data_IF_160998902809
#
_entry.id   IF_160998902809
#
_cell.length_a   1.000
_cell.length_b   1.000
_cell.length_c   1.000
_cell.angle_alpha   90.00
_cell.angle_beta   90.00
_cell.angle_gamma   90.00
#
_symmetry.space_group_name_H-M   'P 1'
#
loop_
_entity.id
_entity.type
_entity.pdbx_description
1 polymer ?
#
# COMPACT_ATOMS: atom_id res chain seq x y z
N UNK A 1 -7.12 0.48 -4.28
CA UNK A 1 -6.04 -0.06 -4.16
C UNK A 1 -6.59 -1.40 -3.81
N UNK A 2 -7.67 -1.74 -3.54
CA UNK A 2 -8.32 -3.74 -3.20
C UNK A 2 -7.42 -4.74 -3.71
N UNK A 3 -7.06 -4.50 -5.05
CA UNK A 3 -6.36 -5.48 -5.83
C UNK A 3 -4.48 -5.68 -5.02
N UNK A 4 -4.12 -4.89 -4.82
CA UNK A 4 -2.95 -4.76 -4.26
C UNK A 4 -2.52 -5.53 -3.09
N UNK A 5 -3.65 -5.45 -1.85
CA UNK A 5 -3.65 -5.98 -0.61
C UNK A 5 -4.08 -7.68 -1.22
N UNK A 6 -5.07 -7.56 -2.06
CA UNK A 6 -5.51 -9.34 -2.24
C UNK A 6 -4.21 -9.81 -3.13
N UNK A 7 -3.07 -9.00 -3.99
CA UNK A 7 -2.32 -9.36 -4.62
C UNK A 7 -1.17 -9.80 -3.42
N UNK A 8 -0.87 -8.88 -2.23
CA UNK A 8 0.07 -9.00 -1.28
C UNK A 8 -0.37 -10.48 -0.52
N UNK A 9 -1.59 -10.72 -0.33
CA UNK A 9 -1.72 -11.66 0.60
C UNK A 9 -2.09 -12.87 -0.29
N UNK A 10 -2.13 -13.07 -1.41
CA UNK A 10 -1.94 -14.09 -2.30
C UNK A 10 -0.23 -14.48 -2.40
N UNK A 11 0.81 -13.62 -2.09
CA UNK A 11 2.12 -14.07 -1.89
C UNK A 11 2.56 -13.31 -3.36
N UNK A 12 2.12 -12.34 -3.76
CA UNK A 12 1.80 -12.46 -5.74
C UNK A 12 2.73 -10.56 -4.85
N UNK A 13 3.12 -9.77 -4.20
CA UNK A 13 3.24 -8.28 -3.80
C UNK A 13 3.46 -7.70 -4.95
N UNK A 14 2.59 -6.17 -5.71
CA UNK A 14 3.13 -5.63 -6.53
C UNK A 14 4.46 -5.25 -6.71
N UNK A 15 5.18 -4.91 -7.33
CA UNK A 15 6.40 -4.44 -7.65
C UNK A 15 6.88 -2.98 -7.14
N UNK A 16 5.91 -2.70 -7.82
CA UNK A 16 6.31 -0.78 -7.76
C UNK A 16 5.68 -0.31 -6.49
N UNK A 17 5.00 -1.08 -5.73
CA UNK A 17 3.70 -0.77 -4.56
C UNK A 17 4.68 0.75 -4.28
N UNK A 18 5.86 0.06 -3.26
CA UNK A 18 6.43 1.70 -2.59
C UNK A 18 6.82 2.84 -3.17
N UNK A 19 6.97 2.09 -4.50
CA UNK A 19 7.25 3.57 -5.39
C UNK A 19 6.38 4.27 -5.56
N UNK A 20 4.75 3.58 -5.92
CA UNK A 20 3.60 4.57 -6.00
C UNK A 20 3.43 5.25 -4.81
N UNK A 21 3.62 4.93 -3.51
CA UNK A 21 3.45 5.43 -2.03
C UNK A 21 4.18 6.59 -2.04
N UNK A 22 5.62 6.80 -2.72
CA UNK A 22 6.56 7.42 -2.38
C UNK A 22 5.91 9.19 -3.58
N UNK A 23 5.78 8.55 -4.78
CA UNK A 23 5.22 9.63 -5.55
C UNK A 23 4.21 9.93 -5.58
N UNK A 24 3.06 9.41 -4.80
CA UNK A 24 1.80 10.18 -4.06
C UNK A 24 2.46 11.19 -2.74
N UNK A 25 2.96 10.47 -1.74
CA UNK A 25 3.28 10.95 -0.84
C UNK A 25 4.72 12.66 -0.80
N UNK A 26 5.03 12.26 -2.35
CA UNK A 26 6.09 13.96 -2.95
C UNK A 26 5.65 15.00 -2.78
N UNK A 27 5.91 15.70 -2.14
CA UNK A 27 5.77 17.23 -2.24
C UNK A 27 6.07 18.26 -3.50
N UNK A 28 6.91 17.29 -4.31
CA UNK A 28 7.33 17.75 -5.45
C UNK A 28 6.24 17.72 -6.68
N UNK A 29 5.87 15.85 -6.85
CA UNK A 29 4.88 16.25 -7.58
C UNK A 29 3.56 16.72 -7.43
N UNK A 30 3.20 16.69 -6.05
CA UNK A 30 1.74 17.44 -5.92
C UNK A 30 0.33 16.75 -5.95
N UNK A 31 0.73 15.85 -5.81
CA UNK A 31 -0.44 14.59 -5.71
C UNK A 31 -0.77 14.33 -4.52
N UNK A 32 -0.70 14.89 -3.59
CA UNK A 32 -1.63 14.66 -2.19
C UNK A 32 -2.60 15.77 -2.68
N UNK A 33 -2.53 16.84 -3.37
CA UNK A 33 -3.73 17.87 -3.60
C UNK A 33 -4.62 17.70 -4.58
N UNK A 34 -4.43 16.25 -5.34
CA UNK A 34 -5.78 15.90 -5.93
C UNK A 34 -6.69 15.10 -4.97
N UNK A 35 -6.19 15.05 -4.20
CA UNK A 35 -7.34 13.85 -3.46
C UNK A 35 -8.08 14.88 -2.00
N UNK A 36 -9.26 14.29 -2.20
CA UNK A 36 -10.30 14.49 -1.22
C UNK A 36 -9.52 14.46 0.68
N UNK A 37 -10.01 14.52 1.28
CA UNK A 37 -9.77 14.38 2.78
C UNK A 37 -10.41 12.83 3.20
N UNK A 38 -11.44 13.07 2.48
CA UNK A 38 -11.76 11.27 2.64
C UNK A 38 -11.03 9.95 1.66
N UNK A 39 -10.95 10.75 0.43
CA UNK A 39 -9.74 9.77 -0.25
C UNK A 39 -8.09 9.73 0.04
N UNK A 40 -8.03 10.54 0.54
CA UNK A 40 -6.56 10.81 1.70
C UNK A 40 -6.97 9.33 2.83
N UNK A 41 -8.21 10.22 3.43
CA UNK A 41 -8.77 8.62 4.57
C UNK A 41 -8.49 7.24 4.27
N UNK A 42 -9.01 6.81 2.98
CA UNK A 42 -9.00 5.67 2.59
C UNK A 42 -7.86 5.39 2.19
N UNK A 43 -6.85 6.29 1.69
CA UNK A 43 -5.69 5.71 0.91
C UNK A 43 -4.53 5.47 1.86
N UNK A 44 -5.24 5.99 3.38
CA UNK A 44 -3.84 5.76 4.42
C UNK A 44 -4.56 4.58 4.94
N UNK A 45 -5.16 4.41 4.94
CA UNK A 45 -6.52 2.88 5.59
C UNK A 45 -6.00 1.62 4.44
N UNK A 46 -5.92 2.05 3.11
CA UNK A 46 -5.33 0.76 2.43
C UNK A 46 -4.17 0.70 2.48
N UNK A 47 -3.53 1.84 2.50
CA UNK A 47 -2.05 1.28 2.65
C UNK A 47 -1.49 0.71 4.09
N UNK A 48 -2.42 1.14 5.33
CA UNK A 48 -2.20 0.22 6.34
C UNK A 48 -2.44 -1.26 6.21
N UNK A 49 -3.53 -1.77 5.92
CA UNK A 49 -4.01 -2.75 5.30
C UNK A 49 -2.73 -3.67 4.98
N UNK A 50 -2.46 -3.22 3.28
CA UNK A 50 -1.44 -3.64 2.89
C UNK A 50 -0.15 -4.19 3.74
N UNK A 51 0.36 -2.75 4.01
CA UNK A 51 1.61 -2.96 5.09
C UNK A 51 1.36 -4.12 6.16
N UNK A 52 0.12 -4.61 6.74
CA UNK A 52 -0.46 -5.68 7.74
C UNK A 52 0.27 -6.99 6.52
N UNK A 53 -1.08 -7.01 6.04
CA UNK A 53 -1.18 -8.67 4.75
C UNK A 53 0.54 -8.94 4.61
N UNK A 54 1.45 -7.73 4.25
CA UNK A 54 2.62 -8.34 4.04
C UNK A 54 3.74 -8.33 5.34
N UNK A 55 3.64 -7.99 6.53
CA UNK A 55 3.74 -8.56 7.68
C UNK A 55 3.29 -9.88 8.00
N UNK A 56 2.37 -10.25 7.85
CA UNK A 56 2.14 -11.81 8.18
C UNK A 56 2.28 -12.61 7.01
N UNK A 57 2.27 -12.47 6.20
CA UNK A 57 2.85 -13.12 4.93
C UNK A 57 4.58 -13.59 5.45
N UNK A 58 5.53 -12.30 5.65
CA UNK A 58 6.71 -12.68 6.33
C UNK A 58 6.76 -13.13 7.11
N UNK A 59 5.69 -13.07 8.46
CA UNK A 59 6.10 -14.20 9.04
C UNK A 59 5.67 -15.32 9.28
N UNK A 60 4.76 -15.95 8.03
CA UNK A 60 4.53 -17.23 7.98
C UNK A 60 5.62 -17.95 7.09
N UNK A 61 6.38 -17.01 6.42
CA UNK A 61 7.39 -17.28 5.21
C UNK A 61 8.73 -17.92 6.05
N UNK A 62 8.76 -17.34 7.38
CA UNK A 62 9.65 -17.06 8.26
C UNK A 62 9.97 -18.22 9.96
N UNK A 63 8.59 -18.91 9.38
CA UNK A 63 8.56 -19.46 10.82
C UNK A 63 8.04 -21.48 9.87
N UNK A 64 8.20 -21.06 8.11
CA UNK A 64 8.43 -22.50 7.32
C UNK A 64 9.49 -22.51 6.97
#
# INVERSE_FOLDING_TARGET
MQVSVYLMESGNPPEDHDELIELVASDETGFLSLFSQLQLQEFMLFEREYRLSRLELQEDLSSS
#
